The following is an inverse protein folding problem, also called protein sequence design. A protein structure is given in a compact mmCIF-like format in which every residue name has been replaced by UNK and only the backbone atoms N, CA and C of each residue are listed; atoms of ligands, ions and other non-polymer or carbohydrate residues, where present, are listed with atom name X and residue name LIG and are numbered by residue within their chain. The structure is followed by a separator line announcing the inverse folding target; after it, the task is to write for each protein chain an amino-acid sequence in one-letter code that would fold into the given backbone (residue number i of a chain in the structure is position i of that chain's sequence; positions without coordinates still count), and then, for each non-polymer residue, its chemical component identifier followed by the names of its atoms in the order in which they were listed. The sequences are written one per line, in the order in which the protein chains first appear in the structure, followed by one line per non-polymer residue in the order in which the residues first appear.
data_IF_706273767161
#
_entry.id   IF_706273767161
#
_cell.length_a   1.000
_cell.length_b   1.000
_cell.length_c   1.000
_cell.angle_alpha   90.00
_cell.angle_beta   90.00
_cell.angle_gamma   90.00
#
_symmetry.space_group_name_H-M   'P 1'
#
loop_
_entity.id
_entity.type
_entity.pdbx_description
1 polymer ?
#
# COMPACT_ATOMS: atom_id res chain seq x y z
N UNK A 1 25.84 -1.25 27.09
CA UNK A 1 27.06 -0.05 26.90
C UNK A 1 25.71 1.34 27.01
N UNK A 2 25.97 2.41 27.65
CA UNK A 2 25.33 2.96 28.17
C UNK A 2 25.48 4.60 27.43
N UNK A 3 24.75 5.26 27.16
CA UNK A 3 25.03 6.31 26.56
C UNK A 3 24.10 7.35 26.96
N UNK A 4 24.45 9.02 27.68
CA UNK A 4 23.27 9.20 28.53
C UNK A 4 23.83 10.92 28.05
N UNK A 5 23.21 11.77 27.00
CA UNK A 5 23.53 13.22 26.83
C UNK A 5 22.40 13.91 27.28
N UNK A 6 23.31 15.44 27.69
CA UNK A 6 22.74 16.38 28.35
C UNK A 6 21.78 16.90 27.43
N UNK A 7 20.43 17.61 27.81
CA UNK A 7 20.09 18.53 27.05
C UNK A 7 19.96 19.96 27.34
N UNK A 8 20.99 20.67 27.05
CA UNK A 8 20.64 22.10 27.46
C UNK A 8 20.00 23.18 26.40
N UNK A 9 18.68 23.71 26.93
CA UNK A 9 17.91 24.20 26.02
C UNK A 9 18.33 25.83 25.72
N UNK A 10 18.23 26.31 24.27
CA UNK A 10 18.48 27.97 23.93
C UNK A 10 16.84 28.15 23.87
N UNK A 11 16.51 29.31 23.66
CA UNK A 11 15.56 30.04 23.90
C UNK A 11 15.51 30.96 22.62
N UNK A 12 14.23 31.10 22.15
CA UNK A 12 13.53 32.20 21.27
C UNK A 12 13.87 32.12 19.36
N UNK A 13 12.63 32.26 18.69
CA UNK A 13 11.63 31.75 17.65
C UNK A 13 11.80 31.80 16.50
N UNK A 14 11.38 30.75 15.80
CA UNK A 14 11.45 30.45 14.33
C UNK A 14 9.86 30.34 13.67
N UNK A 15 9.37 31.21 12.95
CA UNK A 15 8.10 30.76 12.37
C UNK A 15 8.05 29.65 11.40
N UNK A 16 6.66 29.36 11.40
CA UNK A 16 6.06 28.84 9.93
C UNK A 16 7.04 27.62 9.30
N UNK A 17 5.71 26.45 9.17
CA UNK A 17 5.49 25.01 8.66
C UNK A 17 7.38 24.34 8.56
N UNK A 18 6.35 23.68 9.89
CA UNK A 18 7.25 22.44 10.65
C UNK A 18 6.18 21.71 10.42
N UNK A 19 4.88 20.90 10.28
CA UNK A 19 4.44 20.08 10.15
C UNK A 19 4.97 19.00 9.13
N UNK A 20 6.26 18.72 9.32
CA UNK A 20 6.72 17.31 9.04
C UNK A 20 5.92 16.19 10.42
N UNK A 21 5.01 15.88 9.98
CA UNK A 21 4.05 14.63 10.88
C UNK A 21 5.14 13.44 11.09
N UNK A 22 5.63 13.36 12.12
CA UNK A 22 6.40 12.33 12.87
C UNK A 22 5.80 10.88 11.47
N UNK A 23 6.96 10.20 10.56
CA UNK A 23 6.70 9.05 9.99
C UNK A 23 7.06 8.05 10.69
N UNK A 24 5.80 8.08 11.24
CA UNK A 24 5.97 6.34 11.63
C UNK A 24 5.38 5.12 10.73
N UNK A 25 6.53 3.89 11.19
CA UNK A 25 6.07 2.69 10.38
C UNK A 25 4.80 2.66 9.81
N UNK A 26 3.74 2.66 10.67
CA UNK A 26 2.12 2.81 10.52
C UNK A 26 2.20 3.56 9.12
N UNK A 27 2.39 4.55 8.78
CA UNK A 27 2.18 5.78 8.39
C UNK A 27 2.12 5.76 6.93
N UNK A 28 3.34 5.19 7.11
CA UNK A 28 3.95 4.85 5.91
C UNK A 28 3.60 3.49 5.40
N UNK A 29 3.14 2.57 6.07
CA UNK A 29 2.52 1.20 5.54
C UNK A 29 1.34 1.66 5.11
N UNK A 30 0.35 2.16 5.80
CA UNK A 30 -1.07 3.20 5.36
C UNK A 30 -1.05 3.67 4.39
N UNK A 31 -0.10 4.26 3.86
CA UNK A 31 0.36 5.09 2.40
C UNK A 31 0.76 3.70 1.30
N UNK A 32 1.46 2.91 1.46
CA UNK A 32 1.44 1.99 0.86
C UNK A 32 0.48 1.63 -0.11
N UNK A 33 -0.56 1.03 1.18
CA UNK A 33 -1.73 0.73 0.98
C UNK A 33 -2.70 1.13 0.26
N UNK A 34 -2.54 2.52 0.57
CA UNK A 34 -3.20 3.21 -0.57
C UNK A 34 -2.81 3.54 -2.21
N UNK A 35 -1.75 3.68 -1.90
CA UNK A 35 -0.86 3.61 -3.32
C UNK A 35 -1.01 2.43 -3.92
N UNK A 36 -1.27 1.52 -3.12
CA UNK A 36 -1.71 0.07 -4.02
C UNK A 36 -3.19 -0.21 -4.76
N UNK A 37 -4.11 0.18 -4.16
CA UNK A 37 -5.03 0.52 -4.64
C UNK A 37 -5.35 1.59 -5.44
N UNK A 38 -4.66 2.66 -5.41
CA UNK A 38 -4.76 3.68 -6.42
C UNK A 38 -3.97 3.35 -7.79
N UNK A 39 -2.80 3.23 -7.76
CA UNK A 39 -2.42 2.13 -9.07
C UNK A 39 -2.73 1.23 -9.85
N UNK A 40 -3.31 0.58 -9.01
CA UNK A 40 -3.70 -0.95 -9.15
C UNK A 40 -5.47 -0.42 -10.03
N UNK A 41 -6.22 0.57 -9.89
CA UNK A 41 -7.28 1.23 -10.50
C UNK A 41 -6.75 1.78 -11.57
N UNK A 42 -6.01 2.15 -11.86
CA UNK A 42 -5.14 3.21 -12.67
C UNK A 42 -4.41 2.45 -13.62
N UNK A 43 -4.48 1.15 -13.64
CA UNK A 43 -3.90 0.07 -14.31
C UNK A 43 -2.40 0.63 -14.15
N UNK A 44 -1.67 1.18 -13.29
CA UNK A 44 -0.12 1.11 -13.39
C UNK A 44 0.46 0.17 -12.74
N UNK A 45 0.41 -0.84 -13.30
CA UNK A 45 0.61 -2.39 -12.41
C UNK A 45 2.02 -2.31 -12.38
N UNK A 46 2.98 -1.65 -12.90
CA UNK A 46 4.43 -1.37 -12.47
C UNK A 46 4.45 -0.59 -11.38
N UNK A 47 4.01 0.29 -11.00
CA UNK A 47 3.94 0.78 -9.63
C UNK A 47 3.33 0.37 -8.40
N UNK A 48 1.71 -0.39 -8.90
CA UNK A 48 1.51 -0.83 -8.04
C UNK A 48 2.63 -2.60 -7.21
N UNK A 49 3.28 -2.98 -8.45
CA UNK A 49 4.70 -4.01 -8.24
C UNK A 49 5.68 -3.57 -7.20
N UNK A 50 6.12 -2.31 -7.55
CA UNK A 50 6.87 -1.47 -6.93
C UNK A 50 7.10 -1.19 -5.46
N UNK A 51 5.43 -1.46 -4.69
CA UNK A 51 5.46 -1.41 -3.66
C UNK A 51 5.61 -2.81 -2.89
N UNK A 52 5.83 -3.55 -3.09
CA UNK A 52 6.28 -4.93 -2.84
C UNK A 52 7.51 -4.60 -2.69
N UNK A 53 8.32 -5.34 -1.59
CA UNK A 53 9.68 -6.06 -1.18
C UNK A 53 10.29 -7.02 -2.56
N UNK A 54 11.65 -7.08 -2.49
CA UNK A 54 12.00 -7.31 -3.40
C UNK A 54 12.02 -9.07 -4.12
N UNK A 55 11.63 -9.63 -2.78
CA UNK A 55 11.15 -10.74 -2.55
C UNK A 55 9.64 -10.84 -2.26
N UNK A 56 9.04 -10.22 -2.37
CA UNK A 56 7.50 -9.67 -1.59
C UNK A 56 6.44 -10.77 -2.81
N UNK A 57 5.75 -11.39 -1.89
CA UNK A 57 4.74 -12.50 -2.94
C UNK A 57 3.20 -12.00 -3.16
N UNK A 58 2.53 -11.71 -3.79
CA UNK A 58 1.90 -11.95 -4.21
C UNK A 58 0.60 -12.99 -4.51
N UNK A 59 -0.59 -13.36 -3.55
CA UNK A 59 -1.21 -13.76 -3.69
C UNK A 59 -2.51 -14.55 -3.81
N UNK A 60 -3.05 -14.26 -5.05
CA UNK A 60 -4.25 -14.37 -5.62
C UNK A 60 -4.98 -15.62 -5.19
N UNK A 61 -6.14 -15.41 -5.48
CA UNK A 61 -7.42 -16.13 -5.51
C UNK A 61 -7.65 -17.63 -5.16
N UNK A 62 -6.90 -17.59 -6.94
CA UNK A 62 -6.63 -19.24 -7.19
C UNK A 62 -6.09 -19.87 -7.98
N UNK A 63 -4.75 -18.61 -8.33
CA UNK A 63 -3.54 -18.67 -8.91
C UNK A 63 -2.92 -19.29 -7.59
N UNK A 64 -1.14 -19.32 -7.68
CA UNK A 64 -0.32 -19.76 -7.57
C UNK A 64 0.15 -19.02 -7.46
N UNK A 65 1.00 -18.47 -5.88
CA UNK A 65 1.92 -17.49 -5.41
C UNK A 65 2.74 -16.82 -6.57
N UNK A 66 2.98 -15.76 -6.26
CA UNK A 66 3.70 -14.69 -7.44
C UNK A 66 4.66 -13.89 -6.84
N UNK A 67 5.72 -14.66 -6.88
CA UNK A 67 7.26 -14.08 -6.15
C UNK A 67 7.86 -12.60 -7.09
N UNK A 68 8.32 -11.74 -6.67
CA UNK A 68 9.14 -10.86 -7.22
C UNK A 68 8.58 -9.32 -8.29
N UNK A 69 9.18 -8.59 -8.37
CA UNK A 69 8.04 -7.48 -8.81
C UNK A 69 7.73 -7.62 -10.04
N UNK A 70 8.97 -8.24 -10.87
CA UNK A 70 8.70 -8.31 -12.41
C UNK A 70 7.33 -9.20 -12.71
N UNK A 71 7.10 -10.72 -12.17
CA UNK A 71 6.31 -11.42 -11.87
C UNK A 71 4.63 -10.87 -11.62
N UNK A 72 5.29 -10.25 -10.67
CA UNK A 72 3.94 -9.44 -9.73
C UNK A 72 3.18 -8.36 -11.11
N UNK A 73 3.96 -7.92 -11.31
CA UNK A 73 3.32 -6.75 -12.84
C UNK A 73 2.72 -7.39 -13.63
N UNK A 74 3.69 -8.29 -14.33
CA UNK A 74 3.39 -9.30 -15.63
C UNK A 74 1.96 -10.06 -14.96
N UNK A 75 1.52 -10.37 -13.94
CA UNK A 75 0.53 -11.11 -13.91
C UNK A 75 -0.98 -9.46 -13.64
N UNK A 76 -0.62 -9.29 -12.89
CA UNK A 76 -1.62 -7.71 -12.98
C UNK A 76 -2.06 -7.28 -13.90
N UNK A 77 -1.21 -7.56 -15.17
CA UNK A 77 -1.08 -6.86 -16.19
C UNK A 77 -2.12 -7.90 -17.22
N UNK A 78 -1.81 -8.73 -16.67
CA UNK A 78 -2.70 -10.44 -17.36
C UNK A 78 -4.42 -10.24 -16.82
N UNK A 79 -4.17 -10.32 -15.06
CA UNK A 79 -5.33 -10.15 -14.66
C UNK A 79 -6.52 -9.30 -14.44
N UNK A 80 -5.88 -8.39 -13.77
CA UNK A 80 -6.19 -6.97 -13.10
C UNK A 80 -6.81 -6.29 -14.12
N UNK A 81 -6.42 -6.20 -15.49
CA UNK A 81 -7.12 -5.11 -16.02
C UNK A 81 -8.55 -5.00 -16.27
N UNK A 82 -9.02 -3.72 -16.67
CA UNK A 82 -10.24 -3.32 -16.58
C UNK A 82 -11.14 -3.57 -15.13
N UNK A 83 -10.39 -3.91 -14.15
CA UNK A 83 -10.88 -3.80 -12.37
C UNK A 83 -11.22 -2.41 -12.05
N UNK A 84 -11.82 -2.44 -11.27
CA UNK A 84 -12.29 -1.52 -10.23
C UNK A 84 -12.26 -1.71 -9.00
N UNK A 85 -11.50 -1.53 -7.85
CA UNK A 85 -11.57 -2.18 -6.65
C UNK A 85 -11.86 -0.64 -5.63
N UNK A 86 -13.03 -1.37 -4.66
CA UNK A 86 -13.27 -0.64 -4.17
C UNK A 86 -13.04 -0.94 -2.68
N UNK A 87 -11.62 -0.98 -2.09
CA UNK A 87 -11.67 -1.80 -0.78
C UNK A 87 -12.11 -0.21 0.81
N UNK A 88 -12.49 -1.13 1.63
CA UNK A 88 -12.45 -0.46 3.07
C UNK A 88 -11.49 -0.94 3.75
N UNK A 89 -10.88 -0.58 5.00
CA UNK A 89 -9.98 -1.19 5.80
C UNK A 89 -11.43 -1.69 6.78
N UNK A 90 -10.74 -3.02 7.56
CA UNK A 90 -11.52 -3.68 8.34
C UNK A 90 -10.77 -3.65 9.39
N UNK A 91 -9.39 -4.10 9.44
CA UNK A 91 -8.21 -4.22 11.18
C UNK A 91 -6.77 -4.16 10.48
N UNK A 92 -6.67 -3.31 11.66
CA UNK A 92 -4.67 -2.84 11.62
C UNK A 92 -4.26 -3.87 12.36
N UNK A 93 -3.41 -4.65 12.68
CA UNK A 93 -2.71 -5.41 13.67
C UNK A 93 -1.42 -4.90 13.52
N UNK A 94 -0.68 -4.81 14.60
CA UNK A 94 1.25 -4.77 14.52
C UNK A 94 1.11 -6.02 15.25
N UNK A 95 2.08 -6.80 14.34
CA UNK A 95 2.73 -8.30 14.76
C UNK A 95 3.47 -8.39 15.69
N UNK A 96 3.81 -9.35 16.32
CA UNK A 96 4.92 -9.42 17.33
C UNK A 96 6.04 -9.11 16.29
N UNK A 97 6.57 -9.30 15.08
CA UNK A 97 7.78 -9.15 14.34
C UNK A 97 8.10 -7.61 14.24
N UNK A 98 7.29 -6.88 14.65
CA UNK A 98 6.92 -5.42 14.31
C UNK A 98 6.41 -4.51 13.12
N UNK A 99 6.04 -5.91 11.88
CA UNK A 99 5.22 -5.80 10.57
C UNK A 99 3.97 -5.04 11.34
N UNK A 100 3.53 -4.34 10.23
CA UNK A 100 1.86 -3.69 10.59
C UNK A 100 0.90 -5.05 9.03
N UNK A 101 0.04 -5.50 9.74
CA UNK A 101 -0.40 -5.95 8.69
C UNK A 101 -2.36 -5.29 8.99
N UNK A 102 -2.47 -5.08 7.36
CA UNK A 102 -3.87 -4.31 7.04
C UNK A 102 -5.11 -5.68 6.56
N UNK A 103 -5.97 -5.36 7.09
CA UNK A 103 -7.20 -6.36 6.30
C UNK A 103 -7.87 -5.69 6.12
N UNK A 104 -8.06 -5.51 4.73
CA UNK A 104 -9.08 -5.02 3.43
C UNK A 104 -10.08 -5.72 2.76
N UNK A 105 -11.45 -5.14 2.77
CA UNK A 105 -12.28 -5.63 2.55
C UNK A 105 -13.16 -5.39 1.44
N UNK A 106 -13.83 -5.22 0.52
CA UNK A 106 -14.40 -4.37 -0.72
C UNK A 106 -15.13 -5.23 -1.38
N UNK A 107 -15.32 -4.12 -2.80
CA UNK A 107 -16.08 -4.79 -3.99
C UNK A 107 -15.12 -4.60 -4.90
N UNK A 108 -15.19 -5.70 -5.63
CA UNK A 108 -13.85 -5.64 -7.16
C UNK A 108 -15.27 -5.29 -8.22
N UNK A 109 -15.26 -4.35 -9.31
CA UNK A 109 -16.12 -4.35 -10.80
C UNK A 109 -15.22 -4.83 -11.56
N UNK A 110 -15.96 -5.67 -12.47
CA UNK A 110 -14.94 -6.33 -13.80
C UNK A 110 -16.32 -6.01 -14.96
N UNK A 111 -15.36 -5.62 -16.25
CA UNK A 111 -16.71 -5.07 -17.20
C UNK A 111 -17.05 -6.37 -17.60
N UNK A 112 -16.52 -7.32 -17.78
CA UNK A 112 -17.50 -8.46 -17.93
C UNK A 112 -19.05 -8.77 -17.48
N UNK A 113 -19.16 -7.97 -16.62
CA UNK A 113 -20.48 -8.06 -16.04
C UNK A 113 -20.86 -6.31 -15.85
N UNK A 114 -20.52 -5.29 -16.52
CA UNK A 114 -21.09 -4.27 -16.69
C UNK A 114 -21.96 -4.18 -17.80
N UNK A 115 -23.09 -3.56 -17.35
CA UNK A 115 -24.26 -3.80 -18.36
C UNK A 115 -23.60 -2.93 -19.74
N UNK A 116 -24.12 -3.53 -21.02
CA UNK A 116 -23.32 -2.94 -21.97
C UNK A 116 -24.01 -0.98 -22.46
N UNK A 117 -23.34 -0.47 -23.28
CA UNK A 117 -24.08 0.80 -23.04
C UNK A 117 -25.35 1.00 -23.79
N UNK A 118 -26.03 1.40 -23.06
CA UNK A 118 -27.39 2.47 -23.40
C UNK A 118 -26.59 3.53 -25.15
N UNK A 119 -27.31 2.68 -26.36
CA UNK A 119 -27.18 3.59 -27.29
C UNK A 119 -28.26 4.48 -27.77
#
# INVERSE_FOLDING_TARGET
MTLVTKVTKPTQPVSEFSEFSEFTAEGASERAVSLYFETLNTADFQATAALFAADGVLYPPFDSAVMGRDAIAAYLDTEAKNMKFSPSRKAVEILETGDVQYQMAGKVQTSLFSPLPSF
#
